data_IF_033766036870
#
_entry.id   IF_033766036870
#
_cell.length_a   1.000
_cell.length_b   1.000
_cell.length_c   1.000
_cell.angle_alpha   90.00
_cell.angle_beta   90.00
_cell.angle_gamma   90.00
#
_symmetry.space_group_name_H-M   'P 1'
#
loop_
_entity.id
_entity.type
_entity.pdbx_description
1 polymer ?
#
# COMPACT_ATOMS: atom_id res chain seq x y z
N UNK A 1 36.79 63.04 21.31
CA UNK A 1 36.46 63.28 19.96
C UNK A 1 36.05 62.76 18.86
N UNK A 2 35.10 62.48 18.27
CA UNK A 2 35.33 61.71 16.63
C UNK A 2 35.87 62.62 15.67
N UNK A 3 37.09 62.35 14.97
CA UNK A 3 37.49 63.02 14.17
C UNK A 3 36.91 62.54 12.54
N UNK A 4 35.90 63.41 12.30
CA UNK A 4 34.77 63.26 11.19
C UNK A 4 36.19 63.38 9.89
N UNK A 5 36.11 62.16 9.05
CA UNK A 5 37.11 62.58 7.86
C UNK A 5 36.29 63.74 6.93
N UNK A 6 36.91 64.43 6.90
CA UNK A 6 37.09 65.60 5.68
C UNK A 6 37.10 65.05 4.39
N UNK A 7 35.52 64.84 4.07
CA UNK A 7 36.09 64.20 2.27
C UNK A 7 36.09 65.01 1.12
N UNK A 8 37.40 65.05 0.20
CA UNK A 8 37.90 65.87 -0.31
C UNK A 8 36.85 66.30 -1.35
N UNK A 9 36.89 67.30 -2.40
CA UNK A 9 36.50 66.85 -3.56
C UNK A 9 36.75 65.51 -4.91
N UNK A 10 37.79 65.10 -4.67
CA UNK A 10 38.30 64.37 -5.25
C UNK A 10 37.85 62.82 -4.91
N UNK A 11 37.18 62.64 -3.46
CA UNK A 11 37.14 61.33 -2.71
C UNK A 11 35.60 61.27 -3.00
N UNK A 12 35.07 62.32 -3.58
CA UNK A 12 33.22 62.00 -4.26
C UNK A 12 33.25 61.40 -5.72
N UNK A 13 34.65 61.59 -6.73
CA UNK A 13 34.79 61.23 -8.01
C UNK A 13 35.01 59.82 -7.70
N UNK A 14 36.03 59.46 -6.78
CA UNK A 14 36.18 57.88 -6.43
C UNK A 14 34.93 56.95 -6.28
N UNK A 15 34.07 57.52 -5.17
CA UNK A 15 32.68 56.54 -4.70
C UNK A 15 31.88 57.06 -5.86
N UNK A 16 31.63 57.90 -6.65
CA UNK A 16 31.13 57.51 -7.80
C UNK A 16 30.89 56.81 -9.00
N UNK A 17 32.64 56.62 -9.32
CA UNK A 17 33.39 55.69 -10.29
C UNK A 17 32.88 54.36 -9.58
N UNK A 18 33.36 54.35 -8.29
CA UNK A 18 33.06 53.08 -7.56
C UNK A 18 31.48 52.33 -7.30
N UNK A 19 30.70 53.09 -7.42
CA UNK A 19 29.01 53.05 -7.37
C UNK A 19 28.76 52.44 -8.75
N UNK A 20 28.99 53.25 -9.93
CA UNK A 20 28.95 53.38 -11.03
C UNK A 20 29.78 51.41 -11.67
N UNK A 21 30.61 51.31 -11.23
CA UNK A 21 31.36 49.95 -11.28
C UNK A 21 30.39 48.47 -10.87
N UNK A 22 29.95 49.41 -9.24
CA UNK A 22 29.53 48.32 -8.60
C UNK A 22 27.89 47.78 -9.01
N UNK A 23 27.33 49.03 -10.01
CA UNK A 23 25.83 48.66 -10.92
C UNK A 23 26.46 47.91 -12.17
N UNK A 24 27.62 47.87 -12.93
CA UNK A 24 27.69 47.40 -13.73
C UNK A 24 27.85 46.04 -13.73
N UNK A 25 29.01 45.89 -12.18
CA UNK A 25 28.85 43.99 -11.83
C UNK A 25 27.57 43.31 -11.95
N UNK A 26 26.48 43.63 -11.10
CA UNK A 26 25.62 43.64 -10.49
C UNK A 26 24.36 43.38 -11.56
N UNK A 27 24.74 44.27 -13.46
CA UNK A 27 23.70 44.17 -14.33
C UNK A 27 24.45 43.29 -15.11
N UNK A 28 25.99 43.17 -15.21
CA UNK A 28 26.60 41.59 -15.86
C UNK A 28 26.40 40.42 -15.49
N UNK A 29 26.51 40.61 -14.05
CA UNK A 29 26.33 39.23 -13.32
C UNK A 29 24.98 38.86 -13.31
N UNK A 30 24.02 39.48 -13.29
CA UNK A 30 22.34 39.11 -13.49
C UNK A 30 22.02 38.77 -14.65
N UNK A 31 23.16 39.32 -15.95
CA UNK A 31 22.74 39.10 -17.30
C UNK A 31 23.29 37.80 -17.20
N UNK A 32 24.46 37.57 -17.05
CA UNK A 32 25.26 36.11 -17.23
C UNK A 32 23.96 35.16 -16.22
N UNK A 33 23.69 34.98 -15.13
CA UNK A 33 22.88 34.29 -14.63
C UNK A 33 21.44 33.46 -15.59
N UNK A 34 21.46 34.79 -15.86
CA UNK A 34 19.56 34.70 -17.09
C UNK A 34 20.07 34.22 -18.08
N UNK A 35 21.17 34.38 -19.03
CA UNK A 35 21.70 33.31 -19.88
C UNK A 35 22.10 32.22 -20.02
N UNK A 36 22.57 31.75 -18.31
CA UNK A 36 23.16 30.53 -18.07
C UNK A 36 21.41 29.93 -17.63
N UNK A 37 21.03 30.40 -16.99
CA UNK A 37 19.59 29.78 -16.53
C UNK A 37 18.35 29.46 -17.86
N UNK A 38 18.72 30.31 -18.98
CA UNK A 38 17.77 30.00 -20.17
C UNK A 38 18.93 29.16 -20.78
N UNK A 39 19.78 28.74 -20.63
CA UNK A 39 20.34 27.41 -21.30
C UNK A 39 20.62 26.13 -20.06
N UNK A 40 20.27 26.08 -19.23
CA UNK A 40 20.00 24.93 -18.40
C UNK A 40 18.27 25.07 -17.64
N UNK A 41 17.55 25.60 -18.23
CA UNK A 41 16.12 25.17 -19.09
C UNK A 41 16.43 24.52 -20.18
N UNK A 42 15.97 23.19 -19.94
CA UNK A 42 16.04 22.16 -20.56
C UNK A 42 14.34 22.38 -21.14
N UNK A 43 14.62 22.88 -22.21
CA UNK A 43 12.84 23.10 -23.09
C UNK A 43 12.41 22.07 -22.56
N UNK A 44 11.28 22.05 -22.12
CA UNK A 44 10.41 20.31 -21.50
C UNK A 44 10.14 20.12 -23.21
N UNK A 45 11.03 19.08 -23.44
CA UNK A 45 10.85 18.01 -24.67
C UNK A 45 9.09 18.15 -24.87
N UNK A 46 8.89 18.92 -25.91
CA UNK A 46 7.41 19.01 -26.44
C UNK A 46 7.33 17.47 -26.99
N UNK A 47 7.02 16.21 -25.87
CA UNK A 47 6.59 15.11 -26.43
C UNK A 47 5.43 15.04 -27.06
N UNK A 48 5.04 14.79 -28.24
CA UNK A 48 3.60 14.73 -28.78
C UNK A 48 3.24 14.36 -28.00
N UNK A 49 1.91 14.55 -27.95
CA UNK A 49 0.48 13.53 -26.93
C UNK A 49 0.84 12.20 -26.91
N UNK A 50 0.71 11.54 -28.04
CA UNK A 50 1.13 10.32 -28.52
C UNK A 50 2.11 9.79 -28.69
N UNK A 51 3.49 10.43 -28.31
CA UNK A 51 4.58 9.74 -28.36
C UNK A 51 4.64 9.16 -26.84
N UNK A 52 3.65 8.80 -26.50
CA UNK A 52 3.20 7.21 -25.51
C UNK A 52 4.34 6.31 -25.91
N UNK A 53 5.22 5.52 -25.16
CA UNK A 53 5.80 4.56 -25.58
C UNK A 53 5.11 3.39 -25.78
N UNK A 54 4.51 2.69 -27.75
CA UNK A 54 3.62 1.68 -27.55
C UNK A 54 3.84 0.62 -26.63
N UNK A 55 2.85 -0.38 -26.23
CA UNK A 55 2.91 -0.87 -25.84
C UNK A 55 3.98 -2.58 -26.42
N UNK A 56 4.04 -1.90 -27.80
CA UNK A 56 4.67 -2.95 -28.76
C UNK A 56 6.16 -2.41 -28.33
N UNK A 57 6.60 -1.57 -28.29
CA UNK A 57 7.83 -1.06 -27.52
C UNK A 57 8.32 -1.27 -26.06
N UNK A 58 7.48 -1.22 -25.35
CA UNK A 58 7.65 -1.85 -24.02
C UNK A 58 7.92 -3.30 -23.80
N UNK A 59 7.07 -4.01 -24.94
CA UNK A 59 7.16 -5.41 -25.14
C UNK A 59 8.82 -5.98 -25.41
N UNK A 60 8.90 -5.20 -26.89
CA UNK A 60 10.47 -5.09 -26.99
C UNK A 60 11.56 -5.05 -26.13
N UNK A 61 11.35 -4.95 -24.58
CA UNK A 61 12.33 -4.59 -24.25
C UNK A 61 12.62 -6.21 -23.24
N UNK A 62 13.72 -6.80 -23.90
CA UNK A 62 14.30 -8.11 -23.02
C UNK A 62 13.90 -7.85 -21.51
N UNK A 63 13.06 -9.48 -21.10
CA UNK A 63 13.00 -9.31 -19.20
C UNK A 63 14.13 -9.04 -18.23
N UNK A 64 15.55 -9.86 -19.22
CA UNK A 64 16.50 -9.73 -18.45
C UNK A 64 16.89 -8.37 -18.19
N UNK A 65 17.19 -6.96 -19.45
CA UNK A 65 17.34 -6.04 -19.05
C UNK A 65 16.46 -5.45 -17.97
N UNK A 66 14.85 -5.26 -18.53
CA UNK A 66 14.09 -4.95 -16.92
C UNK A 66 14.46 -5.10 -15.53
N UNK A 67 14.70 -6.42 -15.24
CA UNK A 67 15.32 -7.18 -14.25
C UNK A 67 17.02 -6.41 -13.73
N UNK A 68 17.88 -6.04 -14.45
CA UNK A 68 18.59 -5.18 -14.31
C UNK A 68 18.21 -3.87 -13.51
N UNK A 69 17.45 -3.18 -14.56
CA UNK A 69 16.81 -1.93 -14.57
C UNK A 69 16.16 -2.13 -12.80
N UNK A 70 15.33 -3.25 -12.63
CA UNK A 70 15.02 -3.53 -11.51
C UNK A 70 15.58 -3.14 -10.08
N UNK A 71 16.70 -3.71 -10.67
CA UNK A 71 17.82 -4.01 -9.19
C UNK A 71 18.06 -1.97 -9.46
N UNK A 72 18.58 -1.53 -10.14
CA UNK A 72 19.16 -0.31 -10.18
C UNK A 72 18.62 0.57 -8.89
N UNK A 73 19.88 1.53 -8.64
CA UNK A 73 19.71 2.28 -7.31
C UNK A 73 19.37 3.32 -7.81
N UNK A 74 18.85 4.29 -9.01
CA UNK A 74 17.64 4.65 -9.43
C UNK A 74 17.19 4.16 -9.54
N UNK A 75 15.72 4.96 -8.20
CA UNK A 75 14.50 4.74 -8.14
C UNK A 75 13.56 4.68 -8.97
N UNK A 76 13.45 5.95 -10.00
CA UNK A 76 12.78 6.65 -11.08
C UNK A 76 12.99 4.84 -12.14
N UNK A 77 13.87 5.04 -12.43
CA UNK A 77 14.48 3.58 -13.17
C UNK A 77 14.05 2.16 -13.14
N UNK A 78 14.02 1.95 -11.56
CA UNK A 78 13.73 0.84 -10.92
C UNK A 78 12.08 0.75 -10.94
N UNK A 79 11.34 1.64 -10.47
CA UNK A 79 9.93 1.90 -9.88
C UNK A 79 9.62 1.54 -12.15
N UNK A 80 10.06 2.30 -12.91
CA UNK A 80 9.27 2.38 -14.61
C UNK A 80 9.56 0.47 -14.55
N UNK A 81 10.74 0.07 -14.39
CA UNK A 81 11.58 -1.46 -14.91
C UNK A 81 10.07 -2.25 -13.91
N UNK A 82 10.04 -2.11 -12.74
CA UNK A 82 9.05 -3.04 -11.69
C UNK A 82 7.44 -2.90 -12.34
N UNK A 83 7.08 -1.50 -12.51
CA UNK A 83 5.96 -1.03 -13.34
C UNK A 83 5.76 -1.74 -14.62
N UNK A 84 6.59 -1.83 -16.08
CA UNK A 84 6.73 -2.70 -17.32
C UNK A 84 6.57 -4.10 -16.52
N UNK A 85 7.20 -4.83 -15.67
CA UNK A 85 7.33 -6.16 -15.08
C UNK A 85 5.68 -6.84 -14.82
N UNK A 86 5.29 -6.10 -13.76
CA UNK A 86 4.02 -6.10 -13.37
C UNK A 86 2.73 -6.07 -14.48
N UNK A 87 3.14 -5.03 -15.50
CA UNK A 87 1.57 -4.35 -16.46
C UNK A 87 1.86 -5.79 -17.52
N UNK A 88 2.79 -6.24 -17.72
CA UNK A 88 2.98 -7.76 -18.32
C UNK A 88 2.76 -8.93 -17.54
N UNK A 89 2.65 -9.26 -16.81
CA UNK A 89 2.68 -9.90 -15.67
C UNK A 89 0.94 -10.47 -15.13
N UNK A 90 0.16 -9.02 -15.36
CA UNK A 90 -1.23 -8.93 -15.67
C UNK A 90 -1.53 -9.11 -16.49
N UNK A 91 -1.39 -9.57 -18.04
CA UNK A 91 -2.11 -10.02 -19.12
C UNK A 91 -2.80 -11.20 -19.13
N UNK A 92 -3.86 -11.18 -19.66
CA UNK A 92 -4.34 -12.70 -19.43
C UNK A 92 -4.26 -13.55 -19.29
N UNK A 93 -3.23 -14.44 -20.03
CA UNK A 93 -2.18 -15.48 -20.00
C UNK A 93 -1.59 -15.35 -18.96
N UNK A 94 -0.74 -15.02 -18.96
CA UNK A 94 0.37 -14.75 -17.75
C UNK A 94 -0.34 -14.82 -16.34
N UNK A 95 -1.21 -13.78 -16.10
CA UNK A 95 -2.34 -14.19 -14.90
C UNK A 95 -2.99 -15.43 -14.06
N UNK A 96 -3.30 -15.80 -15.29
CA UNK A 96 -3.91 -17.81 -15.10
C UNK A 96 -2.88 -18.44 -14.65
N UNK A 97 -1.49 -18.49 -15.48
CA UNK A 97 -0.22 -18.96 -15.14
C UNK A 97 0.06 -18.81 -13.84
N UNK A 98 0.40 -17.37 -13.32
CA UNK A 98 0.61 -16.61 -12.04
C UNK A 98 -0.59 -17.36 -10.66
N UNK A 99 -1.85 -17.47 -11.45
CA UNK A 99 -2.49 -17.89 -9.94
C UNK A 99 -2.66 -19.02 -9.84
N UNK A 100 -2.38 -19.94 -10.69
CA UNK A 100 -2.16 -21.51 -10.80
C UNK A 100 -1.06 -21.96 -10.08
N UNK A 101 0.30 -20.94 -10.38
CA UNK A 101 1.49 -21.07 -9.40
C UNK A 101 1.13 -20.98 -7.81
N UNK A 102 0.47 -19.40 -7.55
CA UNK A 102 -0.34 -19.09 -6.00
C UNK A 102 -1.09 -21.14 -5.50
N UNK A 103 -1.64 -21.78 -6.37
CA UNK A 103 -1.90 -22.75 -6.03
C UNK A 103 -1.30 -24.07 -5.78
N UNK A 104 0.23 -23.51 -5.99
CA UNK A 104 1.10 -25.10 -6.42
C UNK A 104 1.17 -25.52 -4.81
N UNK A 105 1.00 -26.84 -4.86
CA UNK A 105 1.65 -27.76 -3.30
C UNK A 105 3.19 -27.35 -3.02
N UNK A 106 3.71 -26.74 -3.60
CA UNK A 106 5.33 -26.86 -3.06
C UNK A 106 4.92 -25.28 -2.60
N UNK A 107 5.54 -25.30 -1.26
CA UNK A 107 5.37 -23.87 -0.88
C UNK A 107 6.58 -22.93 -1.19
N UNK A 108 7.34 -23.33 -1.44
CA UNK A 108 8.88 -22.34 -1.96
C UNK A 108 7.80 -21.82 -3.27
N UNK A 109 7.76 -22.28 -4.09
CA UNK A 109 6.77 -22.18 -5.42
C UNK A 109 5.56 -20.91 -4.89
N UNK A 110 4.91 -21.60 -4.45
CA UNK A 110 3.72 -21.03 -3.66
C UNK A 110 4.37 -19.07 -3.24
N UNK A 111 5.07 -19.10 -2.37
CA UNK A 111 5.31 -17.94 -1.42
C UNK A 111 6.27 -17.34 -2.84
N UNK A 112 7.24 -17.76 -3.60
CA UNK A 112 7.50 -16.85 -4.58
C UNK A 112 6.54 -16.56 -5.83
N UNK A 113 5.58 -17.02 -6.13
CA UNK A 113 4.19 -16.86 -7.02
C UNK A 113 3.40 -15.55 -6.00
N UNK A 114 3.01 -15.79 -4.82
CA UNK A 114 2.51 -14.60 -4.37
C UNK A 114 3.34 -13.29 -3.92
N UNK A 115 4.48 -13.39 -3.59
CA UNK A 115 5.73 -12.32 -3.82
C UNK A 115 5.45 -11.46 -4.92
N UNK A 116 5.28 -12.15 -5.85
CA UNK A 116 4.97 -11.73 -7.48
C UNK A 116 4.16 -10.90 -7.66
N UNK A 117 2.85 -11.69 -7.43
CA UNK A 117 1.44 -11.12 -7.03
C UNK A 117 1.30 -9.81 -6.25
N UNK A 118 1.80 -9.89 -4.93
CA UNK A 118 2.43 -8.71 -4.30
C UNK A 118 2.35 -7.67 -4.95
N UNK A 119 3.78 -7.96 -5.74
CA UNK A 119 4.22 -6.84 -6.60
C UNK A 119 3.33 -6.03 -7.73
N UNK A 120 2.83 -7.00 -8.00
CA UNK A 120 1.42 -6.49 -9.59
C UNK A 120 0.47 -5.48 -8.53
N UNK A 121 -0.29 -6.01 -6.91
CA UNK A 121 -0.99 -5.21 -6.45
C UNK A 121 -0.76 -3.44 -5.93
N UNK A 122 0.99 -3.64 -6.26
CA UNK A 122 1.07 -1.78 -6.18
C UNK A 122 1.12 -1.30 -7.94
N UNK A 123 0.70 -1.88 -8.75
CA UNK A 123 0.54 -1.59 -9.86
C UNK A 123 -0.85 -0.81 -10.66
N UNK A 124 -0.82 0.27 -11.29
CA UNK A 124 -2.03 0.71 -12.11
C UNK A 124 -3.36 -0.29 -13.21
N UNK A 125 -2.42 -1.68 -12.67
CA UNK A 125 -3.33 -2.99 -13.52
C UNK A 125 -4.30 -3.48 -12.22
N UNK A 126 -3.93 -3.07 -11.06
CA UNK A 126 -5.26 -3.72 -10.01
C UNK A 126 -6.11 -4.45 -10.13
N UNK A 127 -7.07 -3.25 -10.98
CA UNK A 127 -8.38 -3.61 -11.52
C UNK A 127 -8.35 -5.25 -12.06
N UNK A 128 -7.12 -5.52 -12.91
CA UNK A 128 -7.22 -6.75 -13.68
C UNK A 128 -7.07 -7.92 -12.47
N UNK A 129 -6.49 -7.32 -11.28
CA UNK A 129 -6.63 -8.57 -10.41
C UNK A 129 -7.70 -9.06 -9.41
N UNK A 130 -8.95 -7.71 -9.41
CA UNK A 130 -10.04 -8.02 -8.91
C UNK A 130 -10.88 -8.88 -9.65
N UNK A 131 -10.36 -10.62 -10.05
CA UNK A 131 -11.15 -11.29 -10.70
C UNK A 131 -11.27 -12.48 -9.70
N UNK A 132 -12.85 -13.43 -10.19
CA UNK A 132 -13.53 -14.11 -9.16
C UNK A 132 -12.14 -15.39 -9.30
N UNK A 133 -11.50 -15.22 -10.55
CA UNK A 133 -10.43 -16.78 -10.06
C UNK A 133 -9.34 -15.74 -8.95
N UNK A 134 -8.93 -14.73 -9.15
CA UNK A 134 -7.99 -14.17 -8.10
C UNK A 134 -8.40 -14.65 -6.75
N UNK A 135 -9.38 -14.59 -6.40
CA UNK A 135 -9.88 -14.52 -4.78
C UNK A 135 -9.86 -16.18 -4.60
N UNK A 136 -10.74 -16.78 -5.66
CA UNK A 136 -10.80 -18.30 -5.77
C UNK A 136 -9.14 -19.03 -5.20
N UNK A 137 -8.29 -18.58 -6.20
CA UNK A 137 -7.00 -19.19 -5.98
C UNK A 137 -6.61 -18.47 -4.52
N UNK A 138 -6.37 -17.65 -4.13
CA UNK A 138 -5.40 -16.89 -2.91
C UNK A 138 -6.49 -17.84 -1.96
N UNK A 139 -7.96 -17.70 -2.02
CA UNK A 139 -8.71 -18.67 -0.94
C UNK A 139 -8.30 -20.51 -1.00
N UNK A 140 -7.90 -20.97 -2.36
CA UNK A 140 -7.33 -22.34 -2.39
C UNK A 140 -5.77 -22.50 -1.61
N UNK A 141 -5.19 -21.16 -1.53
CA UNK A 141 -3.90 -21.12 -0.93
C UNK A 141 -3.84 -21.01 -0.06
N UNK A 142 -4.35 -20.03 0.78
CA UNK A 142 -4.71 -20.25 2.39
C UNK A 142 -5.39 -21.63 2.97
N UNK A 143 -6.50 -22.05 2.17
CA UNK A 143 -6.15 -23.33 2.24
C UNK A 143 -5.22 -24.75 2.56
N UNK A 144 -4.13 -24.41 1.47
CA UNK A 144 -2.82 -25.20 1.54
C UNK A 144 -2.40 -25.07 2.54
N UNK A 145 -2.24 -23.71 3.08
CA UNK A 145 -1.13 -23.13 4.04
C UNK A 145 -2.01 -23.62 5.44
N UNK A 146 -3.28 -24.21 5.95
CA UNK A 146 -3.43 -24.63 6.94
C UNK A 146 -2.48 -26.27 7.34
N UNK A 147 -2.97 -26.45 9.00
CA UNK A 147 -1.68 -27.49 9.55
C UNK A 147 -2.63 -28.95 9.23
N UNK A 148 -1.87 -29.60 8.43
CA UNK A 148 -2.60 -31.09 8.05
C UNK A 148 -1.21 -32.05 8.70
N UNK A 149 -1.98 -33.07 8.92
CA UNK A 149 -0.86 -34.68 9.64
C UNK A 149 0.29 -34.68 9.24
N UNK A 150 0.57 -34.17 7.43
CA UNK A 150 1.95 -33.98 7.57
C UNK A 150 2.78 -33.07 7.19
N UNK A 151 2.23 -32.02 7.32
CA UNK A 151 2.54 -30.16 7.74
C UNK A 151 2.18 -30.10 8.79
N UNK A 152 2.66 -30.57 10.17
CA UNK A 152 1.63 -29.63 11.39
C UNK A 152 2.15 -28.74 11.55
N UNK A 153 3.03 -27.82 10.82
CA UNK A 153 3.43 -26.42 11.24
C UNK A 153 2.61 -25.17 10.34
N UNK A 154 1.90 -26.57 9.27
CA UNK A 154 1.45 -25.28 8.01
C UNK A 154 2.63 -24.44 7.60
N UNK A 155 1.59 -23.18 6.64
CA UNK A 155 2.96 -22.51 5.98
C UNK A 155 2.74 -20.85 6.25
N UNK A 156 2.77 -20.54 7.67
CA UNK A 156 2.82 -19.11 8.27
C UNK A 156 2.98 -17.83 7.30
N UNK A 157 3.83 -18.12 6.21
CA UNK A 157 4.74 -17.29 5.52
C UNK A 157 3.99 -16.86 3.94
N UNK A 158 3.74 -17.89 3.28
CA UNK A 158 2.77 -17.79 2.20
C UNK A 158 1.24 -17.42 2.76
N UNK A 159 0.87 -17.72 4.00
CA UNK A 159 -0.77 -17.07 4.89
C UNK A 159 -0.61 -15.39 4.62
N UNK A 160 0.19 -15.22 5.57
CA UNK A 160 0.81 -13.78 5.41
C UNK A 160 0.44 -12.83 4.27
N UNK A 161 1.37 -13.40 3.52
CA UNK A 161 1.36 -12.80 1.82
C UNK A 161 0.14 -13.00 0.74
N UNK A 162 -0.57 -13.89 1.58
CA UNK A 162 -2.24 -13.98 0.79
C UNK A 162 -3.01 -13.27 1.50
N UNK A 163 -3.29 -13.18 2.95
CA UNK A 163 -3.96 -12.14 3.51
C UNK A 163 -3.81 -10.75 3.58
N UNK A 164 -2.41 -10.47 3.26
CA UNK A 164 -2.27 -9.20 2.54
C UNK A 164 -2.49 -8.96 1.84
N UNK A 165 -2.48 -9.33 0.38
CA UNK A 165 -2.89 -9.62 -0.88
C UNK A 165 -4.57 -9.40 -0.62
N UNK A 166 -4.87 -9.67 -0.38
CA UNK A 166 -6.50 -10.06 -0.22
C UNK A 166 -7.33 -8.49 1.07
N UNK A 167 -6.64 -8.84 1.71
CA UNK A 167 -7.18 -6.77 2.39
C UNK A 167 -6.72 -5.82 1.41
N UNK A 168 -5.72 -5.80 0.62
CA UNK A 168 -5.28 -5.25 -0.11
C UNK A 168 -6.66 -5.11 -1.01
N UNK A 169 -6.60 -5.92 -1.58
CA UNK A 169 -7.88 -6.25 -2.80
C UNK A 169 -8.90 -5.96 -2.11
N UNK A 170 -9.88 -5.69 -1.06
CA UNK A 170 -10.61 -5.84 -0.85
C UNK A 170 -11.02 -4.53 0.08
N UNK A 171 -10.04 -3.45 0.49
CA UNK A 171 -9.96 -1.97 0.95
C UNK A 171 -9.89 -1.18 -0.60
N UNK A 172 -9.94 -1.78 -1.68
CA UNK A 172 -9.69 -0.91 -2.67
C UNK A 172 -10.66 -1.00 -3.67
N UNK A 173 -11.97 -2.64 -3.36
CA UNK A 173 -12.80 -2.54 -4.16
C UNK A 173 -14.39 -3.23 -3.25
N UNK A 174 -15.33 -2.79 -3.33
CA UNK A 174 -16.02 -3.32 -2.59
C UNK A 174 -16.87 -4.53 -3.21
N UNK A 175 -16.78 -4.83 -4.39
CA UNK A 175 -16.68 -6.52 -5.36
C UNK A 175 -16.27 -7.11 -4.72
N UNK A 176 -15.21 -6.87 -4.29
CA UNK A 176 -14.28 -7.99 -3.70
C UNK A 176 -14.23 -8.58 -2.63
N UNK A 177 -15.41 -7.87 -1.56
CA UNK A 177 -16.36 -8.57 -0.61
C UNK A 177 -16.96 -9.69 -1.18
N UNK A 178 -17.76 -9.27 -1.69
CA UNK A 178 -18.69 -10.67 -2.66
C UNK A 178 -17.97 -11.80 -2.84
N UNK A 179 -16.90 -11.59 -3.78
CA UNK A 179 -16.12 -12.17 -4.61
C UNK A 179 -14.90 -13.19 -3.53
N UNK A 180 -14.63 -12.54 -1.79
CA UNK A 180 -13.91 -13.31 -1.35
C UNK A 180 -15.05 -14.60 -0.47
N UNK A 181 -16.27 -13.71 -0.50
CA UNK A 181 -16.79 -14.64 0.62
C UNK A 181 -17.34 -16.09 -0.51
N UNK A 182 -17.64 -15.64 -1.86
CA UNK A 182 -17.63 -16.61 -2.84
C UNK A 182 -16.77 -17.68 -3.19
N UNK A 183 -15.62 -17.26 -2.99
CA UNK A 183 -14.18 -17.92 -2.77
C UNK A 183 -14.38 -19.24 -1.72
N UNK A 184 -15.05 -19.13 -0.90
CA UNK A 184 -15.42 -19.73 0.46
C UNK A 184 -14.32 -19.43 1.66
N UNK A 185 -13.86 -17.76 1.88
CA UNK A 185 -13.10 -17.29 2.56
C UNK A 185 -13.92 -17.95 4.03
N UNK A 186 -14.85 -17.44 4.48
CA UNK A 186 -15.94 -17.93 5.73
C UNK A 186 -15.25 -19.90 5.75
N UNK A 187 -15.79 -20.22 5.24
CA UNK A 187 -15.04 -22.00 5.13
C UNK A 187 -13.80 -21.62 5.81
N UNK A 188 -13.00 -21.33 5.07
CA UNK A 188 -11.43 -21.23 5.32
C UNK A 188 -10.97 -21.11 6.64
N UNK A 189 -11.99 -19.78 7.21
CA UNK A 189 -12.39 -19.08 8.26
C UNK A 189 -12.50 -20.20 9.51
N UNK A 190 -13.56 -20.98 9.44
CA UNK A 190 -14.17 -22.03 10.06
C UNK A 190 -13.22 -22.84 10.44
N UNK A 191 -12.57 -23.35 9.46
CA UNK A 191 -11.91 -24.71 9.59
C UNK A 191 -10.38 -23.94 9.98
N UNK A 192 -9.71 -22.65 10.03
CA UNK A 192 -8.50 -22.07 10.51
C UNK A 192 -9.08 -22.21 12.05
N UNK A 193 -9.99 -22.65 12.87
CA UNK A 193 -9.95 -22.80 14.13
C UNK A 193 -9.39 -23.96 15.07
N UNK A 194 -8.32 -24.41 14.40
CA UNK A 194 -7.63 -25.52 14.65
C UNK A 194 -6.97 -25.26 16.09
N UNK A 195 -6.59 -26.46 17.23
CA UNK A 195 -6.24 -25.90 18.10
C UNK A 195 -4.54 -25.74 18.32
N UNK A 196 -4.18 -24.08 18.31
CA UNK A 196 -2.84 -23.73 17.97
C UNK A 196 -2.81 -22.33 16.78
N UNK A 197 -4.16 -22.42 16.22
CA UNK A 197 -4.81 -21.00 15.38
C UNK A 197 -5.50 -20.48 15.83
N UNK A 198 -6.20 -21.58 17.02
CA UNK A 198 -8.06 -20.98 17.47
C UNK A 198 -7.85 -19.61 18.42
N UNK A 199 -6.65 -19.51 18.75
CA UNK A 199 -6.49 -18.09 19.20
C UNK A 199 -6.80 -16.66 18.34
N UNK A 200 -6.06 -17.31 17.15
CA UNK A 200 -6.05 -15.83 16.18
C UNK A 200 -7.26 -15.79 15.69
N UNK A 201 -8.02 -16.62 15.42
CA UNK A 201 -9.65 -16.49 15.37
C UNK A 201 -10.64 -16.03 16.26
N UNK A 202 -10.32 -16.45 17.41
CA UNK A 202 -10.95 -16.02 18.47
C UNK A 202 -11.09 -15.01 18.59
N UNK A 203 -9.61 -14.46 18.91
CA UNK A 203 -8.96 -13.15 19.08
C UNK A 203 -8.93 -11.90 17.79
N UNK A 204 -9.58 -12.18 16.76
CA UNK A 204 -9.76 -11.48 15.94
C UNK A 204 -11.69 -10.76 16.30
N UNK A 205 -12.17 -11.41 16.81
CA UNK A 205 -13.36 -11.29 17.80
C UNK A 205 -13.02 -10.83 18.85
N UNK A 206 -12.51 -10.84 20.23
CA UNK A 206 -12.26 -10.39 21.11
C UNK A 206 -11.06 -9.38 21.22
N UNK A 207 -11.80 -8.39 21.77
CA UNK A 207 -11.12 -6.58 22.00
C UNK A 207 -9.67 -6.58 22.50
N UNK A 208 -9.32 -7.94 23.40
CA UNK A 208 -8.33 -8.20 24.15
C UNK A 208 -7.23 -8.81 23.37
N UNK A 209 -7.16 -9.80 22.04
CA UNK A 209 -6.28 -10.27 21.24
C UNK A 209 -6.07 -9.88 20.73
N UNK A 210 -6.08 -8.52 19.66
CA UNK A 210 -6.01 -8.02 18.76
C UNK A 210 -4.29 -7.84 18.59
N UNK A 211 -3.53 -8.02 19.52
CA UNK A 211 -1.70 -7.71 19.70
C UNK A 211 -1.28 -9.30 18.80
N UNK A 212 -1.99 -10.11 18.86
CA UNK A 212 -1.38 -11.38 18.69
C UNK A 212 -1.55 -12.13 17.07
N UNK A 213 -2.33 -11.05 16.61
CA UNK A 213 -3.23 -11.23 14.96
C UNK A 213 -2.85 -10.74 13.88
N UNK A 214 -2.69 -11.16 12.78
CA UNK A 214 -2.20 -10.91 11.67
C UNK A 214 -3.36 -9.44 11.57
N UNK A 215 -2.49 -8.41 11.20
CA UNK A 215 -3.69 -7.18 10.88
C UNK A 215 -4.29 -7.13 9.78
N UNK A 216 -3.83 -7.81 8.69
CA UNK A 216 -4.74 -8.24 7.60
C UNK A 216 -5.71 -8.87 7.41
N UNK A 217 -5.56 -9.57 8.48
CA UNK A 217 -6.78 -10.50 8.90
C UNK A 217 -7.69 -10.06 9.79
N UNK A 218 -7.88 -8.95 10.41
CA UNK A 218 -8.81 -8.04 11.15
C UNK A 218 -9.18 -7.33 10.40
N UNK A 219 -8.41 -6.01 9.28
CA UNK A 219 -9.10 -5.89 8.53
C UNK A 219 -9.45 -6.20 7.10
N UNK A 220 -9.83 -7.88 7.33
CA UNK A 220 -10.50 -8.37 6.08
C UNK A 220 -11.64 -8.30 6.86
N UNK A 221 -11.53 -9.17 8.00
CA UNK A 221 -13.12 -9.64 9.08
C UNK A 221 -14.05 -8.14 9.17
N UNK A 222 -13.05 -7.06 9.51
CA UNK A 222 -14.16 -5.71 9.91
C UNK A 222 -14.55 -4.94 8.43
N UNK A 223 -13.88 -5.23 7.29
CA UNK A 223 -14.28 -4.81 5.85
C UNK A 223 -15.72 -5.91 5.83
N UNK A 224 -15.47 -6.72 6.04
CA UNK A 224 -16.70 -8.27 5.62
C UNK A 224 -18.20 -7.69 6.92
N UNK A 225 -17.54 -7.27 7.80
CA UNK A 225 -18.72 -7.11 8.95
C UNK A 225 -19.52 -5.93 8.16
N UNK A 226 -19.06 -5.42 7.87
CA UNK A 226 -19.54 -3.69 7.04
C UNK A 226 -20.59 -3.93 6.07
N UNK A 227 -20.38 -5.21 5.53
CA UNK A 227 -21.16 -5.70 4.02
C UNK A 227 -22.13 -6.86 5.20
N UNK A 228 -23.59 -6.41 4.16
CA UNK A 228 -24.66 -6.98 4.73
C UNK A 228 -24.83 -8.33 4.11
N UNK A 229 -24.03 -8.32 3.19
CA UNK A 229 -23.85 -10.17 2.90
C UNK A 229 -23.34 -10.90 3.07
N UNK A 230 -21.90 -10.16 3.15
CA UNK A 230 -20.78 -10.93 3.98
C UNK A 230 -21.09 -11.61 5.45
N UNK A 231 -21.87 -10.30 5.80
CA UNK A 231 -22.29 -10.48 7.47
C UNK A 231 -23.18 -11.59 7.78
N UNK A 232 -23.89 -11.69 6.81
CA UNK A 232 -24.88 -12.69 7.04
C UNK A 232 -24.48 -13.88 6.43
N UNK A 233 -23.07 -13.76 5.82
CA UNK A 233 -22.59 -15.67 5.90
C UNK A 233 -21.65 -15.74 7.08
N UNK A 234 -21.03 -14.47 7.82
CA UNK A 234 -20.81 -15.08 8.99
C UNK A 234 -21.55 -15.19 10.06
N UNK A 235 -22.45 -14.72 10.10
CA UNK A 235 -23.56 -14.87 11.35
C UNK A 235 -24.30 -16.62 10.56
N UNK A 236 -24.34 -17.16 9.41
CA UNK A 236 -24.61 -18.60 9.24
C UNK A 236 -23.32 -19.23 9.79
N UNK A 237 -22.48 -18.96 9.60
CA UNK A 237 -20.76 -19.52 10.32
C UNK A 237 -20.65 -20.12 11.56
N UNK A 238 -21.73 -19.01 12.04
CA UNK A 238 -21.40 -18.72 13.49
C UNK A 238 -20.47 -17.83 14.54
N UNK A 239 -20.13 -17.07 13.87
CA UNK A 239 -18.90 -15.88 14.04
C UNK A 239 -19.82 -14.92 14.17
N UNK A 240 -20.75 -14.29 14.41
CA UNK A 240 -21.60 -12.96 14.82
C UNK A 240 -22.59 -14.10 15.50
N UNK A 241 -23.07 -12.95 16.68
CA UNK A 241 -24.47 -13.34 16.95
C UNK A 241 -25.59 -12.47 16.49
N UNK A 242 -26.31 -13.35 15.96
CA UNK A 242 -27.72 -12.72 15.37
C UNK A 242 -28.32 -11.48 15.35
N UNK A 243 -28.48 -10.06 15.59
CA UNK A 243 -29.06 -9.05 16.58
C UNK A 243 -30.64 -9.41 16.17
N UNK A 244 -31.07 -9.94 15.86
CA UNK A 244 -32.46 -10.62 15.77
C UNK A 244 -33.02 -11.14 16.82
N UNK A 245 -32.58 -11.63 17.53
CA UNK A 245 -32.93 -12.29 18.73
C UNK A 245 -33.22 -11.70 20.17
N UNK A 246 -32.63 -10.43 20.08
CA UNK A 246 -32.84 -9.28 20.97
C UNK A 246 -34.40 -8.63 21.47
N UNK A 247 -35.06 -9.17 20.01
CA UNK A 247 -36.30 -8.74 20.05
C UNK A 247 -37.34 -9.66 20.62
N UNK A 248 -37.58 -10.68 20.85
CA UNK A 248 -38.82 -12.00 21.37
C UNK A 248 -38.71 -12.07 22.24
N UNK A 249 -38.97 -11.34 23.45
CA UNK A 249 -39.75 -11.35 25.11
C UNK A 249 -40.36 -10.43 25.18
N UNK A 250 -41.56 -10.39 24.99
CA UNK A 250 -43.09 -10.07 25.06
C UNK A 250 -43.51 -11.06 26.62
N UNK A 251 -43.71 -10.27 27.60
CA UNK A 251 -44.31 -10.71 28.67
C UNK A 251 -44.19 -10.08 29.85
N UNK A 252 -44.61 -9.16 29.96
CA UNK A 252 -45.64 -8.05 31.10
C UNK A 252 -45.58 -6.52 31.36
N UNK A 253 -46.81 -6.65 31.48
CA UNK A 253 -46.59 -4.65 31.97
C UNK A 253 -46.31 -4.29 33.75
N UNK A 254 -46.71 -3.33 33.18
CA UNK A 254 -47.01 -2.36 34.53
C UNK A 254 -46.12 -1.83 35.68
N UNK A 255 -46.22 -0.59 35.87
CA UNK A 255 -45.68 0.78 37.05
C UNK A 255 -44.31 1.29 36.90
N UNK A 256 -44.60 2.64 36.16
CA UNK A 256 -44.11 3.68 37.23
C UNK A 256 -42.80 4.33 37.14
N UNK A 257 -42.73 5.19 36.21
CA UNK A 257 -42.52 6.75 36.27
C UNK A 257 -41.14 7.34 37.44
N UNK A 258 -41.19 8.03 36.87
CA UNK A 258 -39.28 8.89 36.04
C UNK A 258 -38.41 9.29 36.92
N UNK A 259 -37.34 8.92 36.45
CA UNK A 259 -36.17 9.32 37.15
C UNK A 259 -35.45 10.22 36.09
N UNK A 260 -34.95 11.51 36.50
CA UNK A 260 -34.00 12.30 35.38
C UNK A 260 -32.55 11.78 35.64
N UNK A 261 -31.88 12.27 34.55
CA UNK A 261 -30.15 11.82 35.23
C UNK A 261 -29.58 11.69 33.72
N UNK A 262 -28.95 12.34 32.90
CA UNK A 262 -27.23 12.07 32.23
C UNK A 262 -27.74 11.95 30.76
N UNK A 263 -27.39 12.84 29.90
CA UNK A 263 -27.01 13.27 28.91
C UNK A 263 -25.08 12.07 28.62
N UNK A 264 -24.93 11.17 28.63
CA UNK A 264 -24.03 10.26 28.11
C UNK A 264 -23.41 9.93 26.79
N UNK A 265 -23.03 11.31 26.09
CA UNK A 265 -23.01 11.44 24.73
C UNK A 265 -21.08 11.45 24.97
N UNK A 266 -20.72 10.15 24.59
CA UNK A 266 -19.14 9.59 24.42
C UNK A 266 -18.97 8.45 24.18
N UNK A 267 -19.05 7.82 23.07
CA UNK A 267 -17.91 6.90 22.43
C UNK A 267 -17.64 6.47 21.43
N UNK A 268 -18.70 7.08 20.34
CA UNK A 268 -18.64 7.11 19.01
C UNK A 268 -17.40 7.79 18.58
N UNK A 269 -16.51 8.87 18.77
CA UNK A 269 -15.99 9.71 19.04
C UNK A 269 -14.25 9.08 18.94
N UNK A 270 -14.32 7.95 19.97
CA UNK A 270 -12.97 7.47 20.26
C UNK A 270 -12.61 6.03 18.87
N UNK A 271 -13.45 5.49 18.66
CA UNK A 271 -13.49 4.71 17.28
C UNK A 271 -13.25 5.53 16.16
N UNK A 272 -13.70 6.45 15.57
CA UNK A 272 -13.58 7.49 14.74
C UNK A 272 -11.95 8.08 14.68
N UNK A 273 -12.25 8.60 15.98
CA UNK A 273 -10.33 9.16 16.23
C UNK A 273 -9.31 8.24 16.20
N UNK A 274 -9.34 6.66 16.50
CA UNK A 274 -8.56 5.49 16.12
C UNK A 274 -8.74 5.00 14.42
N UNK A 275 -9.97 4.92 14.22
CA UNK A 275 -9.49 5.03 12.69
C UNK A 275 -8.73 6.15 12.00
N UNK A 276 -8.91 7.32 12.47
CA UNK A 276 -8.62 8.51 11.94
C UNK A 276 -6.95 8.35 12.02
N UNK A 277 -6.33 8.46 13.22
CA UNK A 277 -5.20 8.10 13.44
C UNK A 277 -4.25 6.69 13.16
N UNK A 278 -4.55 6.12 12.92
CA UNK A 278 -4.03 5.14 11.86
C UNK A 278 -4.19 5.41 10.40
N UNK A 279 -5.47 6.13 9.90
CA UNK A 279 -4.88 6.22 8.42
C UNK A 279 -4.88 7.76 8.00
N UNK A 280 -4.25 9.11 8.92
CA UNK A 280 -3.98 10.30 8.67
C UNK A 280 -2.62 10.02 9.40
N UNK A 281 -1.94 9.27 10.18
CA UNK A 281 -0.70 9.17 10.76
C UNK A 281 0.54 9.38 9.84
N UNK A 282 0.44 9.51 8.17
CA UNK A 282 1.10 9.29 6.97
C UNK A 282 1.07 11.22 6.86
N UNK A 283 0.31 11.33 7.27
CA UNK A 283 0.79 13.07 6.68
C UNK A 283 0.19 14.52 8.54
N UNK A 284 1.27 14.81 8.63
CA UNK A 284 1.37 16.12 9.32
C UNK A 284 1.57 15.98 10.81
N UNK A 285 2.68 16.06 11.71
CA UNK A 285 3.73 17.04 12.01
C UNK A 285 4.80 16.99 12.45
N UNK A 286 6.19 17.58 11.47
CA UNK A 286 7.22 18.28 12.28
C UNK A 286 7.62 20.00 11.21
N UNK A 287 6.22 20.95 11.63
CA UNK A 287 6.62 21.95 11.22
C UNK A 287 7.87 22.35 12.18
N UNK A 288 9.20 22.30 11.90
CA UNK A 288 10.04 23.79 12.98
C UNK A 288 11.39 22.80 12.48
N UNK A 289 12.12 22.60 11.35
CA UNK A 289 13.70 23.52 11.35
C UNK A 289 13.94 23.14 9.88
N UNK A 290 14.64 23.99 9.07
CA UNK A 290 14.66 24.11 7.73
C UNK A 290 16.07 23.24 7.73
N UNK A 291 16.08 22.68 6.48
CA UNK A 291 17.22 22.09 5.49
C UNK A 291 15.99 21.40 4.53
N UNK A 292 16.31 22.14 3.03
CA UNK A 292 15.76 21.06 1.96
C UNK A 292 16.18 19.70 1.59
N UNK A 293 15.52 18.52 1.17
CA UNK A 293 15.60 17.78 0.26
C UNK A 293 14.47 17.29 0.24
N UNK A 294 13.61 16.83 -0.78
CA UNK A 294 12.60 15.75 -1.39
C UNK A 294 12.45 14.15 -0.73
N UNK A 295 11.67 13.89 -0.14
CA UNK A 295 11.37 12.83 0.30
C UNK A 295 11.55 11.69 -1.12
N UNK A 296 11.51 10.49 -0.81
CA UNK A 296 10.21 9.35 -1.22
C UNK A 296 10.53 8.70 0.11
N UNK A 297 8.83 8.33 -0.17
CA UNK A 297 8.06 7.59 1.36
C UNK A 297 7.83 6.49 0.47
N UNK A 298 8.64 5.63 -0.21
CA UNK A 298 9.04 4.50 -0.91
C UNK A 298 10.02 3.77 -0.35
N UNK A 299 11.06 4.38 -0.02
CA UNK A 299 12.09 3.25 0.66
C UNK A 299 12.23 2.79 1.76
N UNK A 300 11.05 2.58 2.96
CA UNK A 300 10.92 1.98 4.17
C UNK A 300 10.25 0.77 3.90
N UNK A 301 9.37 0.40 2.77
CA UNK A 301 8.36 -0.49 2.15
C UNK A 301 9.34 -1.82 1.51
N UNK A 302 10.30 -1.40 1.04
CA UNK A 302 11.36 -2.28 0.43
C UNK A 302 12.65 -2.64 1.07
N UNK A 303 12.70 -3.04 2.44
CA UNK A 303 13.94 -3.40 3.33
C UNK A 303 14.25 -4.41 2.48
N UNK A 304 15.85 -4.33 2.65
CA UNK A 304 16.89 -4.62 1.84
C UNK A 304 17.09 -6.15 1.61
N UNK A 305 15.98 -6.88 2.40
CA UNK A 305 16.24 -8.22 2.40
C UNK A 305 15.59 -9.04 1.56
N UNK A 306 14.01 -8.58 1.15
CA UNK A 306 13.29 -9.19 0.22
C UNK A 306 13.74 -8.95 -1.53
N UNK A 307 14.20 -8.92 -1.47
CA UNK A 307 15.06 -8.56 -3.18
C UNK A 307 16.48 -9.39 -3.79
N UNK A 308 17.10 -9.42 -1.92
CA UNK A 308 18.32 -10.60 -2.36
C UNK A 308 18.36 -12.16 -2.28
N UNK A 309 16.98 -12.27 -1.72
CA UNK A 309 16.37 -13.93 -1.98
C UNK A 309 15.62 -14.17 -2.67
N UNK A 310 15.34 -13.43 -4.17
CA UNK A 310 15.07 -13.96 -5.22
C UNK A 310 15.76 -14.33 -5.95
N UNK A 311 15.93 -15.26 -5.90
CA UNK A 311 16.80 -16.40 -6.61
C UNK A 311 15.53 -16.31 -7.80
N UNK A 312 15.48 -15.79 -8.67
CA UNK A 312 14.60 -15.95 -9.99
C UNK A 312 15.06 -16.96 -10.90
N UNK A 313 15.15 -17.99 -10.22
CA UNK A 313 15.57 -19.70 -11.66
C UNK A 313 15.23 -19.21 -12.97
N UNK A 314 16.02 -19.36 -14.08
CA UNK A 314 15.20 -19.18 -15.07
C UNK A 314 14.28 -19.50 -15.84
N UNK A 315 13.89 -20.66 -15.05
CA UNK A 315 12.66 -21.59 -15.36
C UNK A 315 11.39 -20.89 -15.79
N UNK A 316 11.19 -19.43 -14.90
CA UNK A 316 10.00 -18.70 -15.09
C UNK A 316 10.04 -17.79 -16.23
N UNK A 317 10.63 -17.69 -16.89
CA UNK A 317 11.28 -16.70 -18.23
C UNK A 317 11.21 -17.53 -19.75
N UNK A 318 10.88 -18.84 -19.94
CA UNK A 318 10.51 -19.39 -20.74
C UNK A 318 8.90 -19.52 -20.97
N UNK A 319 8.52 -18.78 -20.54
CA UNK A 319 6.93 -17.93 -20.85
C UNK A 319 6.68 -17.10 -21.86
#
# INVERSE_FOLDING_TARGET
>A
MPILPQITPSDKYLYLSAGLLAIYAIYTTHSQLNKFRSRCVSKPKVVPPDAGVDQTTEDAIKLETLETLARGINVDIRNAALKIITDRATTDENIVHLLSQVRSSTPSQRLRSLRALRCCTYSTTLQKLCQKLTFSALVSCLNSTLPTDENPTGDPFSEKEALYILARLMGLYFVGREMLVDAGFVLWLARAKVPGYANVVEAVFDDEGVDLVDPSLVQIVHVLQESVEARGALEDAGFMLRARDAGGGGGSPDGGRPGEGSEGEREDGQLEALVRNVFMGIGRERAGSTNGTAEPALDELLDDEALVMAGWDEEVLDL
#
